data_IF_067570670700
#
_entry.id   IF_067570670700
#
_cell.length_a   1.000
_cell.length_b   1.000
_cell.length_c   1.000
_cell.angle_alpha   90.00
_cell.angle_beta   90.00
_cell.angle_gamma   90.00
#
_symmetry.space_group_name_H-M   'P 1'
#
loop_
_entity.id
_entity.type
_entity.pdbx_description
1 polymer ?
#
# COMPACT_ATOMS: atom_id res chain seq x y z
N UNK A 1 -23.15 -13.49 33.54
CA UNK A 1 -21.95 -12.87 33.32
C UNK A 1 -22.36 -11.82 32.45
N UNK A 2 -22.02 -10.79 33.36
CA UNK A 2 -22.71 -9.00 32.45
C UNK A 2 -21.78 -8.80 31.65
N UNK A 3 -21.71 -9.26 30.19
CA UNK A 3 -20.78 -8.72 28.86
C UNK A 3 -20.37 -7.09 28.82
N UNK A 4 -19.15 -6.92 29.27
CA UNK A 4 -18.67 -5.35 29.40
C UNK A 4 -19.11 -4.82 28.41
N UNK A 5 -19.98 -3.90 27.87
CA UNK A 5 -19.96 -3.22 26.50
C UNK A 5 -18.46 -3.04 25.99
N UNK A 6 -18.14 -3.87 24.83
CA UNK A 6 -17.50 -3.50 24.22
C UNK A 6 -17.43 -2.45 23.46
N UNK A 7 -16.56 -0.94 23.90
CA UNK A 7 -17.10 0.89 23.54
C UNK A 7 -16.89 0.60 21.71
N UNK A 8 -17.52 1.82 21.41
CA UNK A 8 -18.18 2.40 19.59
C UNK A 8 -17.09 1.78 19.32
N UNK A 9 -16.67 1.33 17.82
CA UNK A 9 -16.14 1.17 16.78
C UNK A 9 -14.61 2.16 17.29
N UNK A 10 -15.13 3.61 16.95
CA UNK A 10 -13.93 4.36 16.56
C UNK A 10 -13.08 4.42 18.52
N UNK A 11 -14.03 4.46 19.33
CA UNK A 11 -13.21 4.06 20.71
C UNK A 11 -12.02 2.77 21.07
N UNK A 12 -12.31 1.77 20.30
CA UNK A 12 -11.81 0.65 19.98
C UNK A 12 -10.42 0.59 18.84
N UNK A 13 -10.56 1.34 18.14
CA UNK A 13 -9.69 1.68 17.10
C UNK A 13 -9.08 2.73 17.66
N UNK A 14 -9.05 3.75 18.49
CA UNK A 14 -8.03 4.52 19.01
C UNK A 14 -7.54 4.07 19.93
N UNK A 15 -8.25 3.25 21.19
CA UNK A 15 -7.33 2.35 22.32
C UNK A 15 -6.01 1.63 21.79
N UNK A 16 -6.22 1.07 20.82
CA UNK A 16 -5.33 0.25 19.58
C UNK A 16 -4.09 1.21 19.21
N UNK A 17 -4.23 1.98 18.96
CA UNK A 17 -3.16 3.37 18.52
C UNK A 17 -2.48 4.03 19.99
N UNK A 18 -3.18 4.33 20.71
CA UNK A 18 -3.48 4.62 22.08
C UNK A 18 -2.10 4.17 22.92
N UNK A 19 -2.23 2.60 22.98
CA UNK A 19 -1.27 1.58 23.51
C UNK A 19 -0.26 1.61 23.32
N UNK A 20 0.56 2.37 22.36
CA UNK A 20 1.81 2.55 21.49
C UNK A 20 2.41 4.16 21.40
N UNK A 21 3.49 3.82 21.71
CA UNK A 21 4.41 5.05 22.22
C UNK A 21 5.35 5.59 20.73
N UNK A 22 4.51 5.01 19.78
CA UNK A 22 4.38 5.77 18.26
C UNK A 22 3.00 6.08 18.22
N UNK A 23 3.80 7.12 16.63
CA UNK A 23 2.37 8.05 15.99
C UNK A 23 1.52 6.70 15.08
N UNK A 24 0.55 6.56 14.86
CA UNK A 24 -0.55 5.63 13.61
C UNK A 24 -1.30 6.39 12.89
N UNK A 25 -1.77 6.80 12.45
CA UNK A 25 -2.60 7.30 10.87
C UNK A 25 -3.48 6.04 10.54
N UNK A 26 -4.37 6.28 10.13
CA UNK A 26 -5.22 5.66 9.83
C UNK A 26 -6.38 6.28 8.95
N UNK A 27 -6.93 5.54 7.81
CA UNK A 27 -8.44 6.25 6.81
C UNK A 27 -9.04 4.69 6.86
N UNK A 28 -10.07 4.42 7.19
CA UNK A 28 -10.93 3.04 7.01
C UNK A 28 -12.44 3.16 6.70
N UNK A 29 -12.65 2.76 5.83
CA UNK A 29 -14.16 2.37 5.63
C UNK A 29 -15.03 1.37 5.23
N UNK A 30 -15.85 1.41 6.23
CA UNK A 30 -17.40 -0.02 6.09
C UNK A 30 -17.90 0.57 4.47
N UNK A 31 -17.37 -0.48 3.76
CA UNK A 31 -18.20 -0.76 2.30
C UNK A 31 -19.58 -0.93 2.27
N UNK A 32 -19.89 -1.74 3.62
CA UNK A 32 -21.48 -2.00 3.47
C UNK A 32 -22.40 -0.90 3.61
N UNK A 33 -21.54 -0.19 4.95
CA UNK A 33 -22.85 1.35 5.46
C UNK A 33 -22.00 2.53 5.00
N UNK A 34 -20.74 2.84 4.23
CA UNK A 34 -20.32 3.93 3.66
C UNK A 34 -19.46 4.48 4.92
N UNK A 35 -19.55 4.17 5.84
CA UNK A 35 -18.77 4.66 7.41
C UNK A 35 -17.51 5.03 7.15
N UNK A 36 -17.03 6.34 7.15
CA UNK A 36 -15.79 6.47 7.88
C UNK A 36 -14.66 6.99 9.20
N UNK A 37 -13.63 5.83 9.46
CA UNK A 37 -13.05 6.08 10.87
C UNK A 37 -11.56 6.95 10.03
N UNK A 38 -11.45 7.76 11.11
CA UNK A 38 -10.21 8.54 10.87
C UNK A 38 -9.08 9.21 12.11
N UNK A 39 -7.88 8.71 11.92
CA UNK A 39 -6.94 9.73 13.15
C UNK A 39 -5.87 10.11 11.85
N UNK A 40 -5.41 11.28 11.90
CA UNK A 40 -4.39 11.84 10.91
C UNK A 40 -4.63 11.88 9.97
N UNK A 41 -5.72 11.29 8.62
CA UNK A 41 -6.07 10.88 7.71
C UNK A 41 -5.15 11.78 6.79
N UNK A 42 -5.48 12.92 7.03
CA UNK A 42 -4.83 13.72 6.02
C UNK A 42 -3.44 14.43 6.71
N UNK A 43 -2.79 13.37 7.51
CA UNK A 43 -1.49 14.26 7.80
C UNK A 43 -0.33 13.37 7.18
N UNK A 44 0.96 14.30 6.63
CA UNK A 44 2.16 13.62 5.91
C UNK A 44 2.73 11.82 6.55
N UNK A 45 2.27 11.36 6.04
CA UNK A 45 3.40 10.04 6.44
C UNK A 45 4.44 9.27 5.47
N UNK A 46 5.39 8.95 5.57
CA UNK A 46 5.98 7.68 4.96
C UNK A 46 5.24 6.99 4.36
N UNK A 47 5.62 6.88 3.05
CA UNK A 47 4.67 6.00 2.25
C UNK A 47 5.79 4.79 1.70
N UNK A 48 6.89 4.64 2.39
CA UNK A 48 7.39 3.72 1.75
C UNK A 48 6.51 2.52 0.63
N UNK A 49 7.05 1.01 0.61
CA UNK A 49 6.72 0.83 -0.34
C UNK A 49 4.44 0.70 -0.76
N UNK A 50 3.92 1.47 -0.14
CA UNK A 50 2.61 1.71 -0.37
C UNK A 50 2.10 2.39 -1.68
N UNK A 51 3.41 3.25 -1.84
CA UNK A 51 3.74 4.39 -3.20
C UNK A 51 3.55 3.49 -4.11
N UNK A 52 3.82 2.23 -4.45
CA UNK A 52 3.72 0.92 -5.28
C UNK A 52 2.61 0.89 -6.36
N UNK A 53 1.81 1.07 -5.30
CA UNK A 53 0.30 0.78 -5.84
C UNK A 53 -0.32 2.31 -6.85
N UNK A 54 0.25 3.61 -6.75
CA UNK A 54 0.01 4.71 -7.46
C UNK A 54 1.05 4.48 -8.80
N UNK A 55 2.48 3.83 -8.38
CA UNK A 55 3.23 3.47 -9.44
C UNK A 55 2.66 2.72 -10.72
N UNK A 56 2.11 1.82 -10.11
CA UNK A 56 1.28 0.67 -10.73
C UNK A 56 -0.06 1.08 -11.95
N UNK A 57 -0.87 2.07 -11.19
CA UNK A 57 -1.65 3.05 -11.82
C UNK A 57 -1.47 3.68 -13.09
N UNK A 58 -0.63 3.82 -12.69
CA UNK A 58 0.30 5.15 -13.25
C UNK A 58 0.60 4.60 -14.78
N UNK A 59 1.44 3.63 -14.28
CA UNK A 59 2.37 2.75 -15.44
C UNK A 59 0.75 1.90 -16.23
N UNK A 60 -0.29 1.65 -16.07
CA UNK A 60 -1.71 1.23 -16.44
C UNK A 60 -2.40 2.12 -16.89
N UNK A 61 -2.10 3.74 -16.48
CA UNK A 61 -2.49 4.65 -17.37
C UNK A 61 -2.02 4.60 -18.45
N UNK A 62 -0.42 4.44 -18.52
CA UNK A 62 0.38 4.53 -20.16
C UNK A 62 -0.01 3.36 -20.70
N UNK A 63 -0.42 2.34 -20.63
CA UNK A 63 -0.90 1.27 -20.92
C UNK A 63 -2.19 1.32 -21.82
N UNK A 64 -2.95 1.71 -20.97
CA UNK A 64 -4.37 2.15 -21.41
C UNK A 64 -4.56 3.19 -22.47
N UNK A 65 -3.42 4.56 -22.55
CA UNK A 65 -2.92 5.60 -23.04
C UNK A 65 -2.46 5.26 -24.73
N UNK A 66 -2.54 3.50 -24.94
CA UNK A 66 -1.34 2.97 -25.68
C UNK A 66 0.23 3.29 -26.14
N UNK A 67 0.92 3.86 -24.93
CA UNK A 67 1.74 4.73 -24.88
C UNK A 67 3.12 3.36 -24.43
N UNK A 68 2.54 2.12 -23.41
CA UNK A 68 2.97 1.28 -22.81
C UNK A 68 2.57 -0.11 -23.27
N UNK A 69 3.15 -1.09 -23.52
CA UNK A 69 2.92 -2.56 -23.80
C UNK A 69 2.91 -3.32 -22.63
N UNK A 70 2.00 -4.12 -22.04
CA UNK A 70 2.30 -5.32 -20.69
C UNK A 70 3.16 -6.31 -21.13
N UNK A 71 2.93 -6.87 -22.46
CA UNK A 71 3.52 -7.79 -23.02
C UNK A 71 5.02 -7.35 -23.76
N UNK A 72 5.11 -5.73 -23.43
CA UNK A 72 7.03 -5.39 -23.78
C UNK A 72 7.99 -6.45 -23.05
N UNK A 73 8.81 -6.91 -23.49
CA UNK A 73 10.25 -7.31 -22.79
C UNK A 73 10.76 -6.33 -22.52
N UNK A 74 11.41 -6.81 -21.30
CA UNK A 74 12.78 -6.09 -20.53
C UNK A 74 13.99 -6.79 -19.92
N UNK A 75 14.85 -6.51 -20.93
CA UNK A 75 15.70 -7.02 -20.09
C UNK A 75 16.70 -6.87 -18.89
N UNK A 76 16.49 -7.72 -17.70
CA UNK A 76 17.18 -7.66 -16.26
C UNK A 76 18.90 -7.28 -16.89
N UNK A 77 19.29 -6.40 -16.79
CA UNK A 77 20.65 -5.47 -16.26
C UNK A 77 20.90 -5.39 -15.33
N UNK A 78 22.40 -5.23 -14.81
CA UNK A 78 22.94 -5.18 -13.59
C UNK A 78 22.97 -3.92 -12.83
N UNK A 79 22.95 -2.98 -13.93
CA UNK A 79 22.30 -1.42 -13.38
C UNK A 79 21.12 -1.51 -12.14
N UNK A 80 20.19 -2.07 -12.66
CA UNK A 80 19.10 -1.99 -12.24
C UNK A 80 19.03 -2.58 -10.46
N UNK A 81 20.22 -3.49 -10.40
CA UNK A 81 19.94 -4.02 -8.99
C UNK A 81 20.98 -2.84 -7.99
N UNK A 82 21.56 -2.02 -8.98
CA UNK A 82 22.83 -0.75 -7.98
C UNK A 82 21.63 -0.13 -7.25
N UNK A 83 22.48 0.83 -6.22
CA UNK A 83 21.74 1.07 -5.20
C UNK A 83 19.98 0.80 -4.43
N UNK A 84 19.78 -0.80 -4.96
CA UNK A 84 18.74 -1.32 -4.51
C UNK A 84 18.74 -1.93 -2.99
N UNK A 85 18.18 -1.72 -1.86
CA UNK A 85 18.46 -2.46 -0.30
C UNK A 85 17.42 -3.36 -0.70
N UNK A 86 16.39 -3.59 -1.42
CA UNK A 86 15.51 -4.80 -1.16
C UNK A 86 14.88 -5.28 -2.57
N UNK A 87 14.71 -6.64 -2.50
CA UNK A 87 13.85 -7.33 -3.80
C UNK A 87 14.75 -8.77 -4.38
N UNK A 88 13.99 -9.48 -4.69
CA UNK A 88 15.06 -10.39 -5.27
C UNK A 88 15.44 -10.52 -6.75
N UNK A 89 15.42 -9.81 -7.31
CA UNK A 89 16.15 -9.89 -8.85
C UNK A 89 17.41 -9.35 -8.84
N UNK A 90 17.63 -8.75 -6.99
CA UNK A 90 19.07 -8.20 -6.44
C UNK A 90 20.14 -9.51 -6.98
N UNK A 91 19.55 -10.96 -6.75
CA UNK A 91 20.24 -12.09 -6.81
C UNK A 91 19.93 -12.80 -7.80
N UNK A 92 19.28 -12.15 -8.54
CA UNK A 92 19.34 -13.14 -9.93
C UNK A 92 20.20 -12.86 -11.15
N UNK A 93 20.70 -13.18 -11.97
CA UNK A 93 21.40 -13.35 -13.17
C UNK A 93 21.21 -12.06 -14.13
N UNK A 94 21.80 -11.61 -14.30
CA UNK A 94 21.80 -10.31 -15.52
C UNK A 94 21.56 -11.20 -17.02
N UNK A 95 20.60 -10.43 -17.63
CA UNK A 95 20.28 -11.07 -18.84
C UNK A 95 19.09 -12.03 -19.27
N UNK A 96 18.53 -11.92 -17.65
CA UNK A 96 16.83 -12.91 -17.79
C UNK A 96 15.54 -11.47 -18.12
N UNK A 97 15.34 -12.29 -19.22
CA UNK A 97 14.18 -11.50 -19.99
C UNK A 97 12.29 -11.50 -19.28
N UNK A 98 12.09 -10.59 -18.84
CA UNK A 98 10.62 -10.43 -18.28
C UNK A 98 9.85 -9.29 -18.74
N UNK A 99 8.20 -9.72 -18.53
CA UNK A 99 7.26 -8.53 -19.40
C UNK A 99 7.37 -7.44 -18.71
N UNK A 100 6.85 -6.03 -19.03
CA UNK A 100 6.45 -5.03 -18.18
C UNK A 100 5.22 -5.58 -17.14
N UNK A 101 4.04 -6.62 -17.47
CA UNK A 101 3.20 -7.27 -16.83
C UNK A 101 4.02 -8.36 -15.77
N UNK A 102 5.14 -8.62 -15.42
CA UNK A 102 5.97 -9.56 -14.38
C UNK A 102 6.55 -8.53 -13.56
N UNK A 103 7.38 -7.63 -14.64
CA UNK A 103 7.97 -6.23 -13.69
C UNK A 103 6.77 -5.80 -12.82
N UNK A 104 5.43 -5.61 -12.81
CA UNK A 104 4.76 -4.68 -11.63
C UNK A 104 4.13 -5.81 -10.98
N UNK A 105 4.47 -7.08 -11.38
CA UNK A 105 3.91 -8.36 -10.49
C UNK A 105 4.86 -8.66 -9.25
N UNK A 106 6.29 -8.26 -9.88
CA UNK A 106 7.23 -8.31 -9.17
C UNK A 106 7.48 -7.01 -8.10
N UNK A 107 6.81 -6.02 -8.52
CA UNK A 107 7.17 -4.86 -7.85
C UNK A 107 5.94 -4.66 -6.56
N UNK A 108 4.81 -5.08 -7.15
CA UNK A 108 3.66 -5.56 -6.27
C UNK A 108 3.77 -6.95 -5.25
N UNK A 109 3.78 -7.71 -5.76
CA UNK A 109 4.00 -9.03 -4.91
C UNK A 109 4.78 -9.00 -4.24
N UNK A 110 5.80 -9.01 -4.49
CA UNK A 110 7.64 -9.29 -3.89
C UNK A 110 7.39 -7.63 -3.29
N UNK A 111 6.96 -6.99 -3.60
CA UNK A 111 7.72 -5.75 -3.27
C UNK A 111 9.05 -4.91 -3.86
N UNK A 112 9.48 -5.92 -4.78
CA UNK A 112 11.09 -5.46 -5.14
C UNK A 112 11.32 -4.66 -6.14
N UNK A 113 12.35 -4.01 -5.32
CA UNK A 113 12.66 -2.54 -5.73
C UNK A 113 13.35 -2.51 -7.28
N UNK A 114 14.12 -3.69 -7.93
CA UNK A 114 14.75 -3.70 -9.30
C UNK A 114 13.78 -3.99 -10.25
N UNK A 115 12.58 -4.18 -9.46
CA UNK A 115 11.38 -4.20 -10.75
C UNK A 115 10.66 -3.05 -10.52
N UNK A 116 10.73 -2.70 -9.32
CA UNK A 116 10.44 -1.13 -9.56
C UNK A 116 11.10 0.02 -10.39
N UNK A 117 12.52 -0.29 -10.50
CA UNK A 117 13.50 0.14 -11.32
C UNK A 117 13.25 0.24 -12.73
N UNK A 118 12.93 -0.80 -13.12
CA UNK A 118 12.48 -1.18 -14.43
C UNK A 118 10.87 -1.03 -14.92
N UNK A 119 10.18 -0.73 -13.95
CA UNK A 119 8.94 0.40 -14.45
C UNK A 119 9.30 1.26 -14.48
N UNK A 120 10.04 2.08 -13.68
CA UNK A 120 10.23 3.39 -14.09
C UNK A 120 11.13 4.03 -14.99
N UNK A 121 11.51 2.79 -15.35
CA UNK A 121 12.40 3.28 -16.97
C UNK A 121 11.61 3.62 -18.26
N UNK A 122 10.16 3.34 -17.85
CA UNK A 122 8.81 3.22 -19.16
C UNK A 122 8.04 4.80 -18.26
N UNK A 123 8.15 5.42 -16.97
CA UNK A 123 7.97 6.48 -16.31
C UNK A 123 8.47 7.29 -15.51
N UNK A 124 8.22 8.30 -15.75
CA UNK A 124 9.54 9.72 -14.98
C UNK A 124 8.83 9.72 -14.01
N UNK A 125 9.23 10.62 -12.72
CA UNK A 125 8.55 10.97 -11.64
C UNK A 125 7.62 11.78 -11.62
N UNK A 126 7.51 12.86 -12.58
CA UNK A 126 6.98 13.69 -12.84
C UNK A 126 5.57 13.30 -13.35
N UNK A 127 5.51 11.92 -14.44
CA UNK A 127 4.63 11.18 -14.43
C UNK A 127 3.30 10.56 -13.43
N UNK A 128 4.53 10.28 -12.28
CA UNK A 128 3.46 9.45 -11.45
C UNK A 128 2.58 10.79 -10.43
N UNK A 129 3.87 11.45 -10.44
CA UNK A 129 2.64 13.03 -9.36
C UNK A 129 2.03 13.37 -10.24
N UNK A 130 1.92 13.73 -11.34
CA UNK A 130 0.92 14.51 -11.91
C UNK A 130 -0.33 13.27 -12.23
N UNK A 131 0.14 11.55 -12.38
CA UNK A 131 -1.13 11.27 -12.26
C UNK A 131 -2.10 11.02 -10.63
N UNK A 132 -1.04 11.02 -9.95
CA UNK A 132 -1.67 11.43 -8.29
C UNK A 132 -2.51 12.34 -8.53
N UNK A 133 -2.05 13.80 -8.49
CA UNK A 133 -2.95 15.03 -8.89
C UNK A 133 -4.08 14.84 -9.26
N UNK A 134 -3.87 14.02 -10.59
CA UNK A 134 -5.45 14.38 -11.63
C UNK A 134 -6.25 13.36 -11.50
N UNK A 135 -6.46 12.43 -10.09
CA UNK A 135 -7.09 11.28 -9.64
C UNK A 135 -7.26 12.12 -8.25
N UNK A 136 -6.78 13.39 -7.65
CA UNK A 136 -7.33 13.86 -6.55
C UNK A 136 -6.28 13.17 -5.10
N UNK A 137 -4.80 12.52 -4.95
CA UNK A 137 -4.28 12.58 -4.06
C UNK A 137 -3.30 13.92 -4.20
N UNK A 138 -3.59 14.58 -3.54
CA UNK A 138 -3.21 15.80 -3.27
C UNK A 138 -2.05 15.79 -2.05
N UNK A 139 -2.16 14.83 -1.45
CA UNK A 139 -1.04 14.81 -0.05
C UNK A 139 -0.26 13.71 -0.28
N UNK A 140 0.37 13.08 -1.66
CA UNK A 140 1.06 12.39 -2.18
C UNK A 140 2.04 12.76 -3.53
N UNK A 141 3.14 12.74 -2.71
CA UNK A 141 4.52 13.57 -3.47
C UNK A 141 5.60 12.28 -3.63
N UNK A 142 6.09 11.64 -4.40
CA UNK A 142 6.86 10.79 -5.61
C UNK A 142 8.38 11.74 -5.32
N UNK A 143 9.32 11.56 -4.37
CA UNK A 143 10.33 12.64 -4.63
C UNK A 143 11.65 11.70 -4.93
N UNK A 144 11.51 10.39 -4.80
CA UNK A 144 12.63 9.73 -5.47
C UNK A 144 12.41 8.34 -6.58
N UNK A 145 12.72 7.67 -7.38
CA UNK A 145 12.94 6.67 -8.26
C UNK A 145 12.55 5.13 -7.20
N UNK A 146 13.68 5.48 -6.07
CA UNK A 146 14.04 4.20 -5.15
C UNK A 146 14.16 4.98 -4.22
N UNK A 147 14.21 4.62 -2.55
CA UNK A 147 14.64 5.33 -1.62
C UNK A 147 15.70 5.06 -1.29
N UNK A 148 16.57 6.40 -0.62
CA UNK A 148 17.78 6.48 -0.20
C UNK A 148 17.78 5.44 0.49
N UNK A 149 19.40 4.62 0.35
CA UNK A 149 19.97 3.44 1.03
C UNK A 149 20.13 4.18 2.92
N UNK A 150 21.51 5.46 2.55
CA UNK A 150 21.72 5.95 3.85
C UNK A 150 20.77 7.12 4.66
N UNK A 151 19.19 6.32 5.18
CA UNK A 151 18.56 6.83 6.13
C UNK A 151 18.76 6.55 7.27
N UNK A 152 18.77 7.54 8.63
CA UNK A 152 18.69 7.64 9.64
C UNK A 152 17.00 7.18 9.84
N UNK A 153 16.79 6.60 11.31
CA UNK A 153 15.26 6.30 11.71
C UNK A 153 14.37 7.58 11.77
N UNK A 154 15.11 8.69 12.30
CA UNK A 154 14.98 10.25 12.37
C UNK A 154 14.70 11.07 11.19
N UNK A 155 14.99 10.41 9.89
CA UNK A 155 15.21 11.20 8.56
C UNK A 155 13.91 11.87 8.56
N UNK A 156 14.13 13.32 7.57
CA UNK A 156 12.99 14.07 7.48
C UNK A 156 11.85 13.48 6.05
N UNK A 157 10.42 13.89 6.65
CA UNK A 157 9.70 13.62 5.77
C UNK A 157 10.16 14.10 4.09
N UNK A 158 10.79 15.17 3.88
CA UNK A 158 10.92 15.37 2.76
C UNK A 158 12.13 14.77 2.51
N UNK A 159 12.86 13.76 2.96
CA UNK A 159 13.82 12.60 2.43
C UNK A 159 13.25 11.46 2.03
N UNK A 160 11.83 11.52 1.71
CA UNK A 160 11.39 10.18 1.40
C UNK A 160 10.15 10.59 0.50
N UNK A 161 9.44 9.39 -0.25
CA UNK A 161 8.42 9.51 -1.01
C UNK A 161 7.12 9.82 0.45
N UNK A 162 6.23 10.45 0.66
CA UNK A 162 5.09 10.57 1.67
C UNK A 162 3.67 10.64 0.54
N UNK A 163 3.14 10.23 1.60
CA UNK A 163 1.37 9.96 1.30
C UNK A 163 0.69 10.70 2.88
N UNK A 164 -0.70 10.36 2.59
CA UNK A 164 -1.59 9.94 3.51
C UNK A 164 -2.44 9.23 3.64
N UNK A 165 -3.21 8.74 4.76
CA UNK A 165 -4.20 7.41 4.60
C UNK A 165 -5.18 7.86 4.24
N UNK A 166 -5.36 8.50 4.12
CA UNK A 166 -6.92 8.76 3.26
C UNK A 166 -6.36 9.33 1.38
N UNK A 167 -5.77 9.71 0.85
CA UNK A 167 -5.11 9.74 -0.88
C UNK A 167 -4.87 7.98 -0.95
N UNK A 168 -4.15 7.06 -0.20
CA UNK A 168 -4.39 5.94 0.04
C UNK A 168 -5.74 5.01 -0.19
N UNK A 169 -6.52 5.26 0.63
CA UNK A 169 -7.84 4.62 0.83
C UNK A 169 -8.63 5.27 -0.35
N UNK A 170 -8.34 6.60 -0.78
CA UNK A 170 -9.08 6.76 -2.14
C UNK A 170 -8.49 6.39 -3.47
N UNK A 171 -7.22 6.05 -3.57
CA UNK A 171 -7.08 5.53 -4.98
C UNK A 171 -7.51 3.77 -4.38
N UNK A 172 -7.55 3.05 -3.53
CA UNK A 172 -7.97 1.65 -3.29
C UNK A 172 -9.47 1.83 -3.25
N UNK A 173 -10.44 2.84 -2.98
CA UNK A 173 -11.85 3.01 -3.40
C UNK A 173 -11.87 3.02 -5.13
N UNK A 174 -10.86 4.07 -5.72
CA UNK A 174 -11.20 4.37 -7.10
C UNK A 174 -11.28 3.41 -7.82
N UNK A 175 -9.97 2.18 -7.94
CA UNK A 175 -9.39 1.22 -8.00
C UNK A 175 -10.70 0.17 -7.99
N UNK A 176 -11.44 -0.35 -7.24
CA UNK A 176 -12.50 -0.60 -6.52
C UNK A 176 -13.86 -0.42 -7.77
N UNK A 177 -14.03 0.80 -7.46
CA UNK A 177 -15.34 1.49 -8.55
C UNK A 177 -15.13 1.78 -10.00
N UNK A 178 -14.01 1.81 -10.30
CA UNK A 178 -13.26 1.68 -11.55
C UNK A 178 -13.85 0.12 -12.10
N UNK A 179 -13.46 -0.84 -11.72
CA UNK A 179 -13.88 -2.31 -11.94
C UNK A 179 -15.52 -2.31 -11.88
N UNK A 180 -16.31 -1.62 -11.47
CA UNK A 180 -17.70 -1.80 -11.60
C UNK A 180 -18.23 -1.31 -12.38
N UNK A 181 -17.82 -0.01 -12.95
CA UNK A 181 -18.38 1.29 -13.63
C UNK A 181 -17.38 1.82 -14.41
N UNK A 182 -18.23 2.02 -15.65
CA UNK A 182 -17.39 2.65 -16.81
C UNK A 182 -16.58 4.49 -16.65
N UNK A 183 -17.44 5.03 -15.86
CA UNK A 183 -17.33 6.35 -15.04
C UNK A 183 -16.56 6.26 -13.60
N UNK A 184 -16.20 5.35 -12.82
CA UNK A 184 -14.63 5.09 -12.83
C UNK A 184 -13.82 4.80 -13.26
N UNK A 185 -13.66 4.15 -14.09
CA UNK A 185 -12.63 3.60 -15.08
C UNK A 185 -12.35 4.92 -15.82
N UNK A 186 -13.33 5.97 -16.54
CA UNK A 186 -13.37 7.50 -16.98
C UNK A 186 -12.04 8.31 -15.74
N UNK A 187 -12.37 8.44 -14.94
CA UNK A 187 -12.21 9.06 -13.38
C UNK A 187 -10.90 8.10 -13.20
N UNK A 188 -10.44 7.30 -13.17
CA UNK A 188 -9.18 6.65 -12.91
C UNK A 188 -7.52 6.17 -13.67
N UNK A 189 -8.74 6.69 -14.87
CA UNK A 189 -7.71 6.76 -16.29
C UNK A 189 -7.66 5.24 -17.09
N UNK A 190 -7.84 4.50 -16.61
CA UNK A 190 -7.75 3.05 -17.20
C UNK A 190 -9.23 2.13 -17.49
N UNK A 191 -8.61 0.95 -18.19
CA UNK A 191 -9.87 0.37 -18.41
C UNK A 191 -10.89 -0.56 -17.56
N UNK A 192 -11.82 -0.96 -16.83
CA UNK A 192 -12.46 -1.98 -16.49
C UNK A 192 -11.19 -3.51 -16.00
N UNK A 193 -11.06 -3.85 -17.01
CA UNK A 193 -9.86 -4.86 -17.38
C UNK A 193 -8.81 -4.77 -16.62
N UNK A 194 -8.02 -3.33 -16.84
CA UNK A 194 -7.00 -3.03 -15.75
C UNK A 194 -6.89 -2.59 -14.93
N UNK A 195 -8.22 -2.23 -14.18
CA UNK A 195 -8.77 -2.13 -13.15
C UNK A 195 -9.00 -3.38 -12.21
N UNK A 196 -9.72 -4.08 -13.00
CA UNK A 196 -9.33 -5.77 -11.88
C UNK A 196 -8.01 -6.35 -12.44
N UNK A 197 -7.14 -6.15 -13.64
CA UNK A 197 -6.00 -6.55 -13.29
C UNK A 197 -4.73 -5.70 -11.88
N UNK A 198 -5.35 -4.40 -11.85
CA UNK A 198 -4.49 -3.93 -10.66
C UNK A 198 -5.33 -4.60 -9.28
N UNK A 199 -6.79 -4.83 -9.26
CA UNK A 199 -7.38 -5.72 -7.96
C UNK A 199 -6.29 -6.78 -7.76
N UNK A 200 -6.54 -7.60 -8.73
CA UNK A 200 -6.22 -9.00 -8.90
C UNK A 200 -4.76 -8.95 -8.24
N UNK A 201 -3.84 -8.12 -8.97
CA UNK A 201 -1.90 -8.64 -8.60
C UNK A 201 -1.96 -7.71 -6.68
N UNK A 202 -3.59 -6.87 -6.60
CA UNK A 202 -3.23 -6.71 -5.47
C UNK A 202 -3.87 -7.69 -4.18
N UNK A 203 -5.02 -8.35 -4.81
CA UNK A 203 -4.74 -9.53 -3.90
C UNK A 203 -3.88 -10.96 -4.05
N UNK A 204 -2.66 -10.71 -4.79
CA UNK A 204 -1.48 -11.84 -5.22
C UNK A 204 -0.58 -11.68 -3.96
N UNK A 205 -0.66 -10.50 -3.56
CA UNK A 205 0.02 -10.18 -2.36
C UNK A 205 0.91 -11.32 -1.13
N UNK A 206 1.51 -11.48 -1.55
CA UNK A 206 2.04 -13.14 -0.26
C UNK A 206 2.70 -12.56 0.87
N UNK A 207 3.29 -11.10 1.21
CA UNK A 207 3.70 -10.83 2.31
C UNK A 207 2.55 -10.37 3.54
N UNK A 208 1.96 -11.22 4.30
CA UNK A 208 0.98 -11.42 4.96
C UNK A 208 1.01 -10.59 6.50
N UNK A 209 1.71 -9.83 6.75
CA UNK A 209 2.29 -9.98 8.09
C UNK A 209 1.58 -8.63 8.83
N UNK A 210 0.73 -8.03 8.30
CA UNK A 210 0.23 -6.71 8.71
C UNK A 210 -1.56 -6.81 8.80
N UNK A 211 -2.34 -6.33 7.66
CA UNK A 211 -3.53 -6.28 7.63
C UNK A 211 -4.24 -7.75 7.89
N UNK A 212 -3.73 -8.34 6.98
CA UNK A 212 -4.18 -10.16 7.36
C UNK A 212 -3.82 -10.92 8.08
N UNK A 213 -2.40 -10.35 9.05
CA UNK A 213 -1.54 -11.05 10.26
C UNK A 213 -3.05 -11.64 10.97
N UNK A 214 -4.24 -10.40 11.79
CA UNK A 214 -4.99 -11.13 12.52
C UNK A 214 -6.31 -11.53 12.22
N UNK A 215 -6.36 -11.28 10.81
CA UNK A 215 -7.83 -12.23 10.11
C UNK A 215 -7.61 -13.37 10.41
N UNK A 216 -8.80 -14.22 9.65
CA UNK A 216 -9.09 -15.59 9.56
C UNK A 216 -8.18 -16.26 8.68
N UNK A 217 -7.72 -17.27 8.80
CA UNK A 217 -6.86 -17.88 7.69
C UNK A 217 -7.61 -17.87 6.79
N UNK A 218 -6.77 -17.93 5.41
CA UNK A 218 -8.07 -17.53 4.04
C UNK A 218 -8.57 -16.39 3.36
N UNK A 219 -8.74 -15.57 4.61
CA UNK A 219 -8.91 -13.74 4.15
C UNK A 219 -8.17 -13.50 2.83
N UNK A 220 -9.45 -13.26 2.05
CA UNK A 220 -8.93 -12.60 0.98
C UNK A 220 -8.45 -10.95 1.14
N UNK A 221 -7.23 -10.44 1.00
CA UNK A 221 -7.02 -9.50 1.13
C UNK A 221 -6.20 -8.99 -0.26
N UNK A 222 -6.70 -7.71 -0.70
CA UNK A 222 -6.16 -6.73 -1.70
C UNK A 222 -5.21 -6.01 -1.01
N UNK A 223 -3.87 -5.93 -1.01
CA UNK A 223 -3.15 -5.05 -0.52
C UNK A 223 -1.75 -5.00 -0.78
N UNK A 224 -1.23 -3.72 -0.14
CA UNK A 224 0.03 -2.97 -0.27
C UNK A 224 0.96 -2.83 0.69
N UNK A 225 2.27 -3.42 1.50
CA UNK A 225 2.54 -2.95 2.50
C UNK A 225 3.78 -2.34 2.37
N UNK A 226 4.23 -1.58 3.63
CA UNK A 226 5.46 -0.69 3.13
C UNK A 226 6.36 -1.12 4.50
N UNK A 227 7.79 -0.68 4.64
CA UNK A 227 8.80 -0.83 5.12
C UNK A 227 9.99 0.45 5.13
N UNK A 228 9.79 1.06 6.21
CA UNK A 228 10.57 2.23 5.95
C UNK A 228 10.89 1.69 7.65
N UNK A 229 12.22 3.41 7.30
CA UNK A 229 13.04 3.41 8.85
C UNK A 229 12.03 3.80 10.14
N UNK A 230 11.68 4.28 9.82
CA UNK A 230 10.02 5.16 10.82
C UNK A 230 9.14 4.26 11.34
N UNK A 231 9.06 3.68 10.60
CA UNK A 231 7.99 2.32 10.74
C UNK A 231 7.35 1.78 9.89
N UNK A 232 5.96 1.13 9.58
CA UNK A 232 5.75 0.20 8.94
C UNK A 232 4.35 0.56 8.57
N UNK A 233 3.89 0.41 7.01
CA UNK A 233 2.72 1.08 6.67
C UNK A 233 1.74 -0.42 5.93
N UNK A 234 0.47 -0.27 5.70
CA UNK A 234 -0.33 -1.30 4.99
C UNK A 234 -1.24 -0.47 4.40
N UNK A 235 -1.59 -0.53 3.10
CA UNK A 235 -3.13 0.06 2.35
C UNK A 235 -3.58 -1.15 2.15
N UNK A 236 -5.29 -1.50 2.33
CA UNK A 236 -5.49 -2.88 1.47
C UNK A 236 -7.33 -2.37 1.82
N UNK A 237 -7.70 -3.77 0.57
CA UNK A 237 -9.24 -4.36 0.92
C UNK A 237 -8.95 -5.19 1.15
N UNK A 238 -10.19 -5.63 2.82
CA UNK A 238 -10.67 -7.00 3.49
C UNK A 238 -11.43 -7.00 2.58
N UNK A 239 -12.15 -8.26 1.96
CA UNK A 239 -13.19 -9.33 1.78
C UNK A 239 -13.20 -10.29 2.45
N UNK A 240 -15.00 -10.55 2.60
CA UNK A 240 -15.48 -11.57 3.30
C UNK A 240 -16.63 -12.15 2.04
N UNK A 241 -16.63 -13.72 2.11
CA UNK A 241 -17.91 -14.33 1.38
C UNK A 241 -17.55 -13.72 -0.09
N UNK A 242 -16.19 -13.44 -0.82
CA UNK A 242 -16.07 -12.86 -1.66
C UNK A 242 -16.49 -11.49 -2.35
N UNK A 243 -17.12 -10.69 -1.12
CA UNK A 243 -17.43 -9.37 -1.59
C UNK A 243 -16.38 -8.31 -0.67
N UNK A 244 -16.04 -7.14 -1.10
CA UNK A 244 -15.25 -6.29 0.05
C UNK A 244 -15.90 -6.12 0.67
N UNK A 245 -15.38 -5.71 2.07
CA UNK A 245 -15.93 -5.57 3.85
C UNK A 245 -15.55 -4.02 3.56
N UNK A 246 -14.31 -4.16 4.05
CA UNK A 246 -13.50 -2.31 3.84
C UNK A 246 -12.58 -2.17 3.67
N UNK A 247 -12.38 -0.89 3.21
CA UNK A 247 -11.06 -0.40 3.02
C UNK A 247 -10.44 -0.40 4.31
N UNK A 248 -8.93 -0.17 4.30
CA UNK A 248 -8.20 -0.32 5.79
C UNK A 248 -6.58 0.14 4.85
N UNK A 249 -6.32 2.06 5.36
CA UNK A 249 -5.02 2.36 4.95
C UNK A 249 -4.35 2.52 6.77
N UNK A 250 -3.43 2.15 7.06
CA UNK A 250 -2.74 2.26 8.49
C UNK A 250 -1.07 2.47 8.18
N UNK A 251 -0.91 3.82 8.86
CA UNK A 251 0.90 4.16 8.62
C UNK A 251 1.20 4.30 10.26
N UNK A 252 2.22 3.49 10.50
CA UNK A 252 2.84 4.00 11.45
C UNK A 252 4.38 5.07 11.45
N UNK A 253 4.21 5.70 12.54
CA UNK A 253 5.38 6.34 12.07
C UNK A 253 6.21 7.02 13.51
N UNK A 254 7.60 7.06 13.75
CA UNK A 254 8.42 7.64 15.19
C UNK A 254 8.71 6.08 15.42
N UNK A 255 8.59 4.89 14.84
CA UNK A 255 8.51 3.48 15.90
C UNK A 255 10.02 3.12 16.26
N UNK A 256 10.05 2.89 17.44
CA UNK A 256 11.10 2.80 18.31
C UNK A 256 12.31 1.76 17.79
N UNK A 257 13.12 1.58 17.66
CA UNK A 257 13.94 0.50 17.24
C UNK A 257 13.75 -1.07 17.63
N UNK A 258 13.65 -0.62 19.40
CA UNK A 258 13.30 -1.86 20.26
C UNK A 258 12.28 -0.78 21.59
N UNK A 259 11.26 -1.86 21.84
CA UNK A 259 10.02 -1.55 22.67
C UNK A 259 10.23 -1.61 24.33
N UNK A 260 10.31 -1.04 25.28
CA UNK A 260 11.05 -1.00 26.50
C UNK A 260 10.97 -2.39 27.06
N UNK A 261 9.94 -3.50 26.19
CA UNK A 261 10.31 -4.61 27.08
C UNK A 261 10.99 -5.88 26.15
N UNK A 262 12.34 -4.97 25.19
CA UNK A 262 12.96 -5.96 24.39
C UNK A 262 12.09 -6.23 23.38
N UNK A 263 11.19 -6.09 22.63
CA UNK A 263 10.55 -6.47 21.53
C UNK A 263 11.21 -5.18 20.68
N UNK A 264 11.29 -6.16 19.43
CA UNK A 264 11.14 -5.08 17.92
C UNK A 264 10.00 -4.07 17.69
N UNK A 265 10.49 -2.93 17.50
CA UNK A 265 9.04 -2.19 17.18
C UNK A 265 8.61 -2.08 15.50
N UNK A 266 9.40 -2.51 15.34
CA UNK A 266 8.49 -2.90 13.59
C UNK A 266 7.52 -4.03 13.76
N UNK A 267 7.95 -5.02 14.79
CA UNK A 267 6.75 -6.01 14.66
C UNK A 267 5.63 -5.60 15.54
N UNK A 268 5.99 -4.87 16.62
CA UNK A 268 4.39 -3.82 17.58
C UNK A 268 4.28 -3.56 16.63
N UNK A 269 4.35 -2.22 15.61
CA UNK A 269 3.54 -1.99 14.79
C UNK A 269 3.23 -2.25 13.27
N UNK A 270 3.91 -3.74 12.82
CA UNK A 270 3.04 -4.85 12.41
C UNK A 270 1.29 -4.93 13.18
N UNK A 271 1.92 -5.52 14.01
CA UNK A 271 0.93 -6.18 14.87
C UNK A 271 -0.33 -5.18 15.25
N UNK A 272 0.04 -3.65 15.31
CA UNK A 272 -0.80 -2.69 15.42
C UNK A 272 -1.70 -2.80 14.33
N UNK A 273 -1.14 -2.67 12.92
CA UNK A 273 -2.23 -2.56 11.49
C UNK A 273 -3.34 -4.01 11.94
N UNK A 274 -2.29 -5.03 12.18
CA UNK A 274 -3.30 -6.47 12.04
C UNK A 274 -4.38 -6.40 13.24
N UNK A 275 -4.32 -5.45 14.41
CA UNK A 275 -4.89 -5.20 15.25
C UNK A 275 -6.38 -4.74 15.36
N UNK A 276 -5.91 -3.10 14.79
CA UNK A 276 -6.74 -2.36 13.69
C UNK A 276 -7.94 -3.03 12.86
N UNK A 277 -6.75 -3.89 12.04
CA UNK A 277 -7.64 -4.73 10.78
C UNK A 277 -8.80 -5.65 11.77
N UNK A 278 -8.21 -6.56 12.64
CA UNK A 278 -9.16 -7.07 13.55
C UNK A 278 -10.48 -6.56 14.26
N UNK A 279 -10.33 -5.39 14.69
CA UNK A 279 -11.59 -4.49 14.63
C UNK A 279 -12.18 -4.65 14.28
N UNK A 280 -12.26 -4.29 13.13
CA UNK A 280 -12.87 -3.76 12.08
C UNK A 280 -13.30 -5.24 11.26
N UNK A 281 -13.03 -6.28 11.35
CA UNK A 281 -13.55 -7.53 10.97
C UNK A 281 -14.11 -7.82 11.56
N UNK A 282 -14.30 -7.74 13.21
CA UNK A 282 -15.23 -8.08 14.17
C UNK A 282 -16.65 -7.41 14.01
N UNK A 283 -16.31 -6.07 13.67
CA UNK A 283 -17.38 -5.15 13.60
C UNK A 283 -18.12 -5.07 12.53
N UNK A 284 -17.31 -5.00 11.31
CA UNK A 284 -18.17 -5.00 10.49
C UNK A 284 -18.64 -6.09 9.34
N UNK A 285 -18.50 -7.14 9.77
CA UNK A 285 -18.97 -8.28 9.47
C UNK A 285 -20.44 -8.74 10.14
N UNK A 286 -20.67 -8.56 11.05
CA UNK A 286 -22.18 -8.76 11.72
C UNK A 286 -22.89 -8.25 10.58
#
# INVERSE_FOLDING_TARGET
MTSASLGSTPERLNAVCDAQPFITRFCIKNLRTGEVFERGADEEAPSASTRKTSIMMAALKAVHEGRLDLNEQIVYEARFAEEVASGMFRYLTPGIVISLRDAITGMMVLSDNVCTKMVFERLTLEEVNSYCQSIGMVGTHHRFLIPPLALSPDHSLKSVTTTTARDQMFLLQSILDAQGSEEGSKRLGVSQALSAYALQTLKNQILRYAIPSRLPFGTVVAHKGGTGKRGRMNAGIVYSNGEPLYIITAFTDQVPQDMPDGTPGYTVSLETIGRLSRVCWDDFRA
#
